data_IF_313379525593
#
_entry.id   IF_313379525593
#
_cell.length_a   1.000
_cell.length_b   1.000
_cell.length_c   1.000
_cell.angle_alpha   90.00
_cell.angle_beta   90.00
_cell.angle_gamma   90.00
#
_symmetry.space_group_name_H-M   'P 1'
#
loop_
_entity.id
_entity.type
_entity.pdbx_description
1 polymer ?
#
# COMPACT_ATOMS: atom_id res chain seq x y z
N UNK A 1 19.25 6.80 23.92
CA UNK A 1 18.36 7.53 22.68
C UNK A 1 18.16 7.25 21.51
N UNK A 2 20.07 7.45 20.97
CA UNK A 2 20.32 7.20 19.78
C UNK A 2 20.18 6.07 19.22
N UNK A 3 20.14 5.25 20.07
CA UNK A 3 20.17 3.21 19.71
C UNK A 3 18.45 3.38 19.22
N UNK A 4 17.72 3.69 19.74
CA UNK A 4 16.29 3.58 19.91
C UNK A 4 16.16 4.53 18.70
N UNK A 5 16.36 5.50 18.45
CA UNK A 5 15.97 6.18 17.00
C UNK A 5 16.48 5.47 15.51
N UNK A 6 17.84 5.18 15.76
CA UNK A 6 18.83 4.41 14.65
C UNK A 6 18.28 3.33 14.50
N UNK A 7 17.71 2.61 15.48
CA UNK A 7 16.68 0.65 15.53
C UNK A 7 15.26 1.34 14.75
N UNK A 8 14.88 2.46 15.03
CA UNK A 8 13.21 2.57 14.48
C UNK A 8 13.74 2.72 13.21
N UNK A 9 14.12 4.19 12.75
CA UNK A 9 14.94 4.39 11.44
C UNK A 9 15.29 3.28 10.48
N UNK A 10 16.04 2.62 11.20
CA UNK A 10 16.57 1.06 10.41
C UNK A 10 15.58 0.12 9.50
N UNK A 11 14.81 -0.34 10.35
CA UNK A 11 13.68 -0.89 10.89
C UNK A 11 12.80 -0.60 9.91
N UNK A 12 12.21 0.93 9.93
CA UNK A 12 11.19 1.53 8.91
C UNK A 12 11.01 1.73 7.65
N UNK A 13 12.85 1.93 7.46
CA UNK A 13 13.61 2.23 5.92
C UNK A 13 14.04 0.82 5.64
N UNK A 14 14.06 0.06 6.17
CA UNK A 14 14.55 -1.16 5.46
C UNK A 14 12.87 -2.18 5.19
N UNK A 15 12.08 -2.14 6.02
CA UNK A 15 10.63 -2.97 6.05
C UNK A 15 10.48 -3.07 4.42
N UNK A 16 10.34 -1.87 3.64
CA UNK A 16 9.34 -1.78 2.48
C UNK A 16 10.26 -2.33 1.56
N UNK A 17 11.62 -1.56 1.13
CA UNK A 17 12.41 -2.03 0.32
C UNK A 17 12.80 -3.95 0.69
N UNK A 18 12.72 -4.82 1.61
CA UNK A 18 12.68 -6.11 1.81
C UNK A 18 11.07 -6.65 1.66
N UNK A 19 10.18 -6.08 1.93
CA UNK A 19 8.87 -6.80 1.42
C UNK A 19 8.78 -6.50 -0.01
N UNK A 20 9.36 -5.61 -0.65
CA UNK A 20 9.31 -5.70 -2.23
C UNK A 20 10.23 -6.44 -2.85
N UNK A 21 11.69 -7.34 -2.37
CA UNK A 21 12.39 -8.09 -2.63
C UNK A 21 11.56 -9.41 -2.34
N UNK A 22 10.80 -10.00 -1.25
CA UNK A 22 10.33 -11.14 -0.84
C UNK A 22 9.07 -11.15 -1.86
N UNK A 23 8.59 -10.08 -2.22
CA UNK A 23 7.27 -10.00 -3.62
C UNK A 23 8.14 -10.71 -4.55
N UNK A 24 8.88 -10.48 -5.35
CA UNK A 24 9.45 -10.71 -6.67
C UNK A 24 9.09 -11.72 -7.38
N UNK A 25 8.68 -13.49 -6.16
CA UNK A 25 7.95 -14.08 -6.70
C UNK A 25 6.62 -14.22 -7.26
N UNK A 26 6.08 -13.48 -6.26
CA UNK A 26 4.12 -12.85 -6.78
C UNK A 26 4.51 -12.24 -7.82
N UNK A 27 4.98 -11.48 -8.54
CA UNK A 27 4.89 -10.63 -9.45
C UNK A 27 5.31 -11.57 -10.76
N UNK A 28 6.06 -12.91 -10.46
CA UNK A 28 6.16 -13.29 -11.36
C UNK A 28 5.21 -14.68 -11.63
N UNK A 29 4.29 -14.89 -10.47
CA UNK A 29 3.45 -15.80 -10.41
C UNK A 29 2.18 -14.79 -11.21
N UNK A 30 2.32 -13.38 -10.80
CA UNK A 30 0.98 -12.86 -11.30
C UNK A 30 1.18 -13.23 -12.52
N UNK A 31 1.96 -12.73 -13.58
CA UNK A 31 2.08 -12.54 -14.98
C UNK A 31 2.10 -14.18 -15.61
N UNK A 32 2.49 -15.04 -14.49
CA UNK A 32 2.24 -16.48 -15.19
C UNK A 32 0.81 -16.60 -15.69
N UNK A 33 0.06 -16.30 -13.89
CA UNK A 33 -1.44 -16.71 -14.23
C UNK A 33 -1.98 -16.04 -15.06
N UNK A 34 -1.85 -14.45 -15.27
CA UNK A 34 -2.34 -14.40 -16.44
C UNK A 34 -2.36 -14.33 -18.06
N UNK A 35 -0.97 -15.18 -17.95
CA UNK A 35 -0.48 -15.69 -19.84
C UNK A 35 -0.92 -17.10 -19.35
N UNK A 36 -0.89 -17.47 -18.60
CA UNK A 36 -1.77 -19.09 -18.54
C UNK A 36 -3.08 -19.37 -18.64
N UNK A 37 -3.84 -18.46 -17.89
CA UNK A 37 -5.68 -18.07 -17.80
C UNK A 37 -5.65 -17.38 -19.91
N UNK A 38 -5.39 -16.82 -20.08
CA UNK A 38 -5.08 -16.41 -21.57
C UNK A 38 -4.71 -17.51 -22.69
N UNK A 39 -4.05 -18.50 -22.12
CA UNK A 39 -4.08 -19.63 -23.49
C UNK A 39 -4.65 -20.63 -22.67
N UNK A 40 -5.78 -21.09 -21.54
CA UNK A 40 -6.78 -21.73 -21.46
C UNK A 40 -6.31 -22.73 -20.72
N UNK A 41 -4.77 -22.41 -20.34
CA UNK A 41 -4.14 -23.74 -19.41
C UNK A 41 -4.69 -23.16 -17.85
N UNK A 42 -5.77 -23.96 -17.90
CA UNK A 42 -6.79 -23.96 -16.08
C UNK A 42 -5.78 -24.19 -15.10
N UNK A 43 -5.62 -25.55 -15.46
CA UNK A 43 -4.24 -26.33 -14.42
C UNK A 43 -2.87 -25.48 -14.35
N UNK A 44 -2.80 -25.22 -15.07
CA UNK A 44 -1.40 -24.13 -14.63
C UNK A 44 -1.60 -22.82 -13.83
N UNK A 45 -3.21 -21.99 -14.76
CA UNK A 45 -3.35 -20.80 -13.84
C UNK A 45 -3.82 -21.20 -12.08
N UNK A 46 -4.31 -22.40 -11.83
CA UNK A 46 -5.10 -22.48 -10.30
C UNK A 46 -3.77 -23.05 -10.06
N UNK A 47 -2.41 -23.68 -10.33
CA UNK A 47 -1.30 -23.85 -9.63
C UNK A 47 -0.38 -22.56 -8.88
N UNK A 48 -0.47 -21.28 -10.43
CA UNK A 48 -0.08 -20.20 -9.95
C UNK A 48 -0.63 -18.65 -9.28
N UNK A 49 -2.10 -19.44 -8.56
CA UNK A 49 -2.73 -18.53 -7.60
C UNK A 49 -2.70 -19.27 -6.70
N UNK A 50 -2.52 -20.66 -6.78
CA UNK A 50 -2.07 -21.28 -5.27
C UNK A 50 -0.86 -21.46 -4.68
N UNK A 51 0.21 -21.19 -5.64
CA UNK A 51 1.36 -20.57 -5.41
C UNK A 51 1.43 -18.89 -4.70
N UNK A 52 0.99 -18.47 -5.60
CA UNK A 52 0.14 -16.85 -5.07
C UNK A 52 -0.24 -17.21 -3.60
N UNK A 53 -1.17 -17.28 -3.02
CA UNK A 53 -2.02 -17.12 -2.01
C UNK A 53 -0.60 -18.37 -0.90
N UNK A 54 0.17 -18.78 -1.48
CA UNK A 54 1.43 -19.10 -0.15
C UNK A 54 2.83 -18.10 -0.30
N UNK A 55 2.79 -17.62 -1.29
CA UNK A 55 4.06 -16.39 -1.23
C UNK A 55 3.82 -15.51 -0.65
N UNK A 56 2.48 -14.36 -0.85
CA UNK A 56 1.54 -13.65 0.04
C UNK A 56 2.33 -13.41 0.91
N UNK A 57 1.90 -14.73 2.07
CA UNK A 57 2.33 -14.71 3.49
C UNK A 57 3.26 -14.12 4.04
N UNK A 58 4.52 -14.38 3.54
CA UNK A 58 5.76 -13.89 3.44
C UNK A 58 5.75 -12.22 3.80
N UNK A 59 5.73 -11.94 2.72
CA UNK A 59 5.82 -10.17 2.64
C UNK A 59 4.72 -9.46 3.89
N UNK A 60 3.76 -9.91 3.69
CA UNK A 60 2.82 -9.46 5.24
C UNK A 60 3.09 -10.10 6.65
N UNK A 61 3.56 -11.05 6.71
CA UNK A 61 4.58 -11.49 8.03
C UNK A 61 5.39 -10.44 8.27
N UNK A 62 6.20 -10.69 7.55
CA UNK A 62 7.83 -9.38 7.47
C UNK A 62 7.03 -8.05 7.80
N UNK A 63 6.47 -7.29 7.29
CA UNK A 63 5.56 -6.24 7.67
C UNK A 63 5.01 -6.34 9.27
N UNK A 64 4.22 -7.16 9.60
CA UNK A 64 3.68 -7.71 10.57
C UNK A 64 4.68 -7.60 11.99
N UNK A 65 6.10 -8.05 11.73
CA UNK A 65 6.98 -8.82 12.68
C UNK A 65 7.86 -7.42 12.90
N UNK A 66 7.83 -6.86 11.90
CA UNK A 66 8.49 -5.37 11.83
C UNK A 66 7.95 -4.17 12.47
N UNK A 67 6.44 -3.95 11.83
CA UNK A 67 5.68 -2.78 12.99
C UNK A 67 5.49 -3.55 13.89
N UNK A 68 5.92 -3.55 14.81
CA UNK A 68 6.09 -3.76 16.29
C UNK A 68 7.15 -3.06 17.48
N UNK A 69 6.68 -2.50 18.46
CA UNK A 69 7.24 -1.66 19.40
C UNK A 69 8.68 -1.98 19.65
N UNK A 70 8.93 -3.22 19.64
CA UNK A 70 10.76 -3.76 19.76
C UNK A 70 11.58 -3.62 18.61
N UNK A 71 10.95 -3.06 17.39
CA UNK A 71 11.97 -2.88 16.28
C UNK A 71 11.26 -1.20 15.60
N UNK A 72 10.38 -0.88 15.83
CA UNK A 72 10.03 0.35 15.60
C UNK A 72 9.28 1.02 17.08
N UNK A 73 9.88 1.52 17.91
CA UNK A 73 9.65 1.92 18.89
C UNK A 73 8.75 3.32 18.68
N UNK A 74 7.53 3.65 19.12
CA UNK A 74 6.38 4.43 19.38
C UNK A 74 6.79 5.72 19.73
N UNK A 75 7.94 5.68 20.67
CA UNK A 75 8.38 6.94 21.34
C UNK A 75 9.25 7.86 20.31
N UNK A 76 9.94 7.34 19.24
CA UNK A 76 10.98 8.06 19.29
C UNK A 76 10.23 8.07 17.53
N UNK A 77 9.13 7.33 16.21
CA UNK A 77 8.97 7.26 15.21
C UNK A 77 8.37 8.27 14.75
N UNK A 78 7.40 8.94 15.80
CA UNK A 78 6.47 10.26 14.97
C UNK A 78 7.35 11.38 15.09
N UNK A 79 8.75 11.41 15.74
CA UNK A 79 9.37 12.61 16.08
C UNK A 79 10.71 12.39 15.28
N UNK A 80 11.64 11.13 14.79
CA UNK A 80 12.37 10.91 14.32
C UNK A 80 12.38 9.81 12.78
N UNK A 81 11.34 8.59 13.13
CA UNK A 81 11.41 7.71 12.26
C UNK A 81 10.38 8.24 10.87
N UNK A 82 9.83 8.19 11.34
CA UNK A 82 8.78 9.20 9.65
C UNK A 82 8.78 9.88 9.14
N UNK A 83 9.29 10.34 7.91
CA UNK A 83 9.25 10.80 6.81
C UNK A 83 8.19 12.49 7.07
N UNK A 84 8.95 13.39 6.70
CA UNK A 84 8.00 14.84 7.37
C UNK A 84 7.81 15.08 5.72
N UNK A 85 6.76 15.67 6.05
CA UNK A 85 6.12 16.65 4.45
C UNK A 85 7.21 17.64 4.27
N UNK A 86 7.47 17.95 3.41
CA UNK A 86 8.74 19.01 2.95
C UNK A 86 7.66 20.29 2.82
N UNK A 87 7.40 20.85 4.10
CA UNK A 87 6.53 22.23 3.86
C UNK A 87 7.19 22.90 2.87
N UNK A 88 6.30 23.55 2.34
CA UNK A 88 6.54 24.37 0.96
C UNK A 88 7.57 23.84 -0.26
N UNK A 89 7.73 22.44 0.09
CA UNK A 89 8.04 21.67 -1.21
C UNK A 89 7.40 21.48 -2.00
N UNK A 90 7.25 22.47 -2.95
CA UNK A 90 6.39 22.37 -3.97
C UNK A 90 6.85 22.93 -5.43
N UNK A 91 6.26 23.00 -6.71
CA UNK A 91 6.06 23.42 -7.90
C UNK A 91 5.32 24.26 -8.12
N UNK A 92 5.28 25.65 -9.05
CA UNK A 92 4.53 26.18 -9.53
C UNK A 92 4.29 25.76 -10.77
N UNK A 93 2.91 25.31 -11.22
CA UNK A 93 2.63 25.09 -12.64
C UNK A 93 3.43 26.32 -13.10
N UNK A 94 4.15 26.20 -14.72
CA UNK A 94 4.52 27.35 -15.37
C UNK A 94 3.50 27.77 -16.24
N UNK A 95 2.59 27.26 -16.30
CA UNK A 95 1.51 27.49 -17.55
C UNK A 95 0.14 27.98 -16.60
N UNK A 96 -0.01 27.57 -15.71
CA UNK A 96 -1.34 27.99 -14.73
C UNK A 96 -0.82 29.12 -13.34
N UNK A 97 0.28 28.95 -12.75
CA UNK A 97 0.96 29.73 -12.25
C UNK A 97 0.10 29.14 -10.55
N UNK A 98 -0.05 27.44 -10.85
CA UNK A 98 -0.76 27.28 -9.68
C UNK A 98 0.44 26.97 -9.02
N UNK A 99 0.01 26.59 -7.30
CA UNK A 99 0.96 26.03 -6.88
C UNK A 99 1.05 24.65 -6.05
N UNK A 100 1.66 23.82 -6.52
CA UNK A 100 1.30 22.35 -5.53
C UNK A 100 2.65 21.76 -4.72
N UNK A 101 2.02 21.87 -3.71
CA UNK A 101 2.96 21.12 -2.82
C UNK A 101 2.80 19.58 -2.85
N UNK A 102 4.73 19.20 -2.50
CA UNK A 102 4.42 17.71 -2.61
C UNK A 102 4.29 16.74 -1.38
N UNK A 103 3.32 15.67 -1.32
CA UNK A 103 3.23 14.85 -0.42
C UNK A 103 4.02 14.02 0.27
N UNK A 104 4.28 14.09 1.50
CA UNK A 104 5.63 12.82 2.00
C UNK A 104 5.48 11.38 1.20
N UNK A 105 6.48 10.56 2.08
CA UNK A 105 5.79 9.13 1.76
C UNK A 105 5.37 8.22 2.20
N UNK A 106 4.50 7.10 1.62
CA UNK A 106 3.60 6.77 2.19
C UNK A 106 3.29 5.40 1.70
N UNK A 107 3.18 4.39 2.44
CA UNK A 107 3.02 3.15 2.00
C UNK A 107 1.66 2.20 1.03
N UNK A 108 1.16 3.39 0.02
CA UNK A 108 0.14 3.68 -0.90
C UNK A 108 1.56 3.48 -2.26
N UNK A 109 2.76 4.38 -1.90
CA UNK A 109 3.91 4.04 -3.10
C UNK A 109 4.01 2.54 -3.33
N UNK A 110 3.74 1.77 -2.22
CA UNK A 110 4.55 0.68 -2.67
C UNK A 110 3.99 -0.30 -3.87
N UNK A 111 4.65 -1.01 -4.17
CA UNK A 111 4.27 -1.98 -5.77
C UNK A 111 3.29 -2.98 -4.77
N UNK A 112 4.32 -3.71 -4.26
CA UNK A 112 2.99 -4.99 -4.09
C UNK A 112 1.87 -4.27 -4.22
N UNK A 113 1.37 -4.12 -3.10
CA UNK A 113 -0.09 -3.82 -2.76
C UNK A 113 -0.78 -3.08 -4.44
N UNK A 114 -0.21 -2.43 -4.75
CA UNK A 114 -0.75 -2.01 -6.40
C UNK A 114 -0.57 -2.81 -6.85
N UNK A 115 0.04 -4.18 -7.17
CA UNK A 115 -0.33 -5.15 -8.25
C UNK A 115 -1.45 -6.20 -7.90
N UNK A 116 -1.05 -6.52 -6.42
CA UNK A 116 -2.29 -7.26 -5.69
C UNK A 116 -3.63 -6.05 -6.21
N UNK A 117 -3.89 -5.23 -6.02
CA UNK A 117 -5.03 -4.35 -6.26
C UNK A 117 -5.60 -4.93 -8.02
N UNK A 118 -4.20 -4.26 -8.92
CA UNK A 118 -4.49 -4.54 -10.26
C UNK A 118 -4.79 -5.61 -10.96
N UNK A 119 -4.79 -6.77 -9.90
CA UNK A 119 -4.25 -8.31 -10.44
C UNK A 119 -6.09 -8.53 -9.89
N UNK A 120 -6.56 -8.18 -9.09
CA UNK A 120 -7.63 -8.14 -8.15
C UNK A 120 -8.62 -7.91 -8.59
N UNK A 121 -8.64 -7.10 -9.65
CA UNK A 121 -10.09 -5.88 -10.63
C UNK A 121 -9.97 -4.48 -9.43
N UNK A 122 -9.08 -3.91 -9.19
CA UNK A 122 -9.40 -3.26 -7.67
C UNK A 122 -8.81 -1.66 -8.50
N UNK A 123 -9.51 -0.87 -8.47
CA UNK A 123 -9.24 0.35 -8.52
C UNK A 123 -7.80 0.97 -8.02
N UNK A 124 -7.03 1.84 -8.54
CA UNK A 124 -5.79 2.82 -8.24
C UNK A 124 -6.44 3.59 -6.76
N UNK A 125 -5.53 3.79 -5.89
CA UNK A 125 -5.46 4.19 -4.94
C UNK A 125 -5.03 5.19 -4.83
N UNK A 126 -3.66 5.99 -5.24
CA UNK A 126 -3.30 7.30 -5.94
C UNK A 126 -4.08 7.49 -6.64
N UNK A 127 -4.35 9.24 -7.20
CA UNK A 127 -4.71 9.95 -7.36
C UNK A 127 -3.82 9.82 -9.20
N UNK A 128 -4.44 10.70 -10.39
CA UNK A 128 -3.31 9.84 -11.49
C UNK A 128 -1.84 11.13 -11.12
N UNK A 129 -2.44 12.88 -10.97
CA UNK A 129 -1.77 12.80 -10.38
C UNK A 129 -0.54 12.52 -9.43
N UNK A 130 -0.68 11.82 -8.30
CA UNK A 130 -0.07 11.63 -7.38
C UNK A 130 0.58 10.27 -7.76
N UNK A 131 0.12 9.40 -8.97
CA UNK A 131 0.97 8.01 -9.32
C UNK A 131 2.09 8.43 -10.28
N UNK A 132 1.79 10.06 -10.80
CA UNK A 132 2.90 10.42 -12.01
C UNK A 132 3.97 10.64 -11.02
N UNK A 133 3.84 11.49 -9.80
CA UNK A 133 5.15 12.10 -9.01
C UNK A 133 5.68 10.86 -8.49
N UNK A 134 4.85 10.22 -7.30
CA UNK A 134 5.93 8.85 -6.66
C UNK A 134 5.70 7.82 -6.93
N UNK A 135 5.05 7.33 -8.23
CA UNK A 135 5.77 6.45 -8.59
C UNK A 135 6.56 5.90 -10.38
N UNK A 136 7.68 5.06 -10.35
CA UNK A 136 8.52 5.05 -11.30
C UNK A 136 7.60 5.13 -12.68
N UNK A 137 8.14 5.29 -13.85
CA UNK A 137 6.85 5.14 -15.65
C UNK A 137 6.97 3.44 -15.59
N UNK A 138 7.84 2.80 -15.30
CA UNK A 138 8.03 1.01 -15.63
C UNK A 138 6.86 0.61 -14.48
N UNK A 139 6.90 1.18 -13.28
CA UNK A 139 5.89 0.37 -12.27
C UNK A 139 4.87 0.77 -12.45
N UNK A 140 4.56 2.26 -13.02
CA UNK A 140 2.86 2.55 -13.41
C UNK A 140 2.91 1.38 -14.24
N UNK A 141 3.16 1.36 -15.51
CA UNK A 141 3.05 0.68 -17.05
C UNK A 141 2.70 -0.65 -16.99
N UNK A 142 3.56 -1.55 -15.47
CA UNK A 142 3.60 -2.83 -14.89
C UNK A 142 2.19 -3.17 -14.42
N UNK A 143 1.89 -2.32 -13.45
CA UNK A 143 0.47 -1.82 -12.98
C UNK A 143 -0.49 -2.02 -13.57
N UNK A 144 -0.59 -0.75 -14.74
CA UNK A 144 -1.51 -0.77 -16.07
C UNK A 144 -1.95 -2.09 -16.69
N UNK A 145 -1.10 -2.50 -17.02
CA UNK A 145 -0.78 -4.00 -17.90
C UNK A 145 -1.16 -4.89 -17.00
N UNK A 146 -1.15 -5.14 -16.07
CA UNK A 146 -1.96 -6.08 -15.03
C UNK A 146 -3.65 -5.81 -14.60
N UNK A 147 -3.74 -5.15 -14.80
CA UNK A 147 -5.06 -3.98 -14.55
C UNK A 147 -5.91 -4.86 -15.84
N UNK A 148 -5.17 -4.21 -16.59
CA UNK A 148 -5.82 -4.99 -18.11
C UNK A 148 -6.01 -6.54 -18.44
N UNK A 149 -4.78 -7.05 -17.78
CA UNK A 149 -4.96 -8.55 -18.14
C UNK A 149 -6.08 -8.98 -16.86
N UNK A 150 -6.48 -8.09 -15.96
CA UNK A 150 -7.20 -9.01 -14.73
C UNK A 150 -8.69 -9.87 -15.19
N UNK A 151 -8.26 -10.96 -14.91
CA UNK A 151 -9.16 -12.05 -15.68
C UNK A 151 -10.03 -12.30 -14.50
N UNK A 152 -10.22 -11.78 -13.13
CA UNK A 152 -10.92 -12.28 -11.87
C UNK A 152 -12.53 -12.05 -12.44
N UNK A 153 -12.65 -10.99 -13.34
CA UNK A 153 -14.44 -11.04 -13.62
C UNK A 153 -14.71 -11.58 -14.44
N UNK A 154 -13.69 -12.21 -15.31
CA UNK A 154 -13.99 -13.40 -16.69
C UNK A 154 -14.15 -14.81 -16.07
N UNK A 155 -13.27 -14.96 -15.32
CA UNK A 155 -13.52 -16.36 -14.60
C UNK A 155 -14.65 -16.39 -13.87
N UNK A 156 -15.25 -15.59 -12.99
CA UNK A 156 -16.58 -15.31 -12.75
C UNK A 156 -17.67 -15.75 -13.31
N UNK A 157 -17.43 -14.34 -14.27
CA UNK A 157 -18.64 -14.57 -15.90
C UNK A 157 -18.87 -16.16 -16.32
N UNK A 158 -17.62 -16.78 -16.33
CA UNK A 158 -17.33 -18.11 -17.05
C UNK A 158 -17.59 -18.93 -16.12
N UNK A 159 -17.68 -19.32 -15.02
CA UNK A 159 -18.31 -20.13 -13.88
C UNK A 159 -17.21 -21.12 -12.95
N UNK A 160 -15.92 -20.43 -13.40
CA UNK A 160 -14.84 -21.38 -13.10
C UNK A 160 -14.71 -20.92 -11.12
N UNK A 161 -16.02 -21.62 -10.65
CA UNK A 161 -15.53 -21.43 -9.12
C UNK A 161 -14.01 -21.78 -8.90
N UNK A 162 -13.44 -22.68 -9.20
CA UNK A 162 -12.44 -22.98 -8.68
C UNK A 162 -10.83 -21.72 -8.81
N UNK A 163 -11.48 -20.88 -10.03
CA UNK A 163 -10.17 -19.87 -10.13
C UNK A 163 -10.79 -18.86 -9.05
N UNK A 164 -12.24 -18.51 -9.05
CA UNK A 164 -12.40 -18.03 -8.26
C UNK A 164 -12.38 -18.25 -6.96
N UNK A 165 -12.46 -19.46 -6.39
CA UNK A 165 -12.08 -19.58 -4.87
C UNK A 165 -10.82 -19.12 -4.79
N UNK A 166 -9.99 -19.48 -5.47
CA UNK A 166 -8.09 -19.14 -5.07
C UNK A 166 -7.94 -17.38 -5.10
N UNK A 167 -8.68 -16.78 -5.98
CA UNK A 167 -8.99 -15.55 -6.18
C UNK A 167 -9.27 -14.75 -5.05
N UNK A 168 -10.58 -15.28 -4.56
CA UNK A 168 -10.69 -14.85 -2.86
C UNK A 168 -10.63 -15.14 -1.85
N UNK A 169 -9.10 -16.21 -1.80
CA UNK A 169 -8.17 -16.31 -1.03
C UNK A 169 -7.14 -15.00 -0.95
N UNK A 170 -6.84 -14.90 -2.21
CA UNK A 170 -6.14 -13.47 -2.12
C UNK A 170 -6.80 -12.16 -2.06
N UNK A 171 -7.73 -12.11 -2.11
CA UNK A 171 -8.76 -10.92 -1.43
C UNK A 171 -8.98 -11.39 -0.27
N UNK A 172 -8.91 -12.46 0.77
CA UNK A 172 -8.62 -12.61 1.87
C UNK A 172 -7.74 -11.74 2.81
N UNK A 173 -6.43 -12.57 2.22
CA UNK A 173 -5.17 -12.45 2.74
C UNK A 173 -4.94 -10.54 2.55
N UNK A 174 -5.51 -9.80 1.43
CA UNK A 174 -5.06 -8.82 1.58
C UNK A 174 -6.05 -7.86 2.20
N UNK A 175 -7.20 -8.51 2.36
CA UNK A 175 -8.22 -7.96 3.49
C UNK A 175 -7.74 -8.04 5.03
N UNK A 176 -7.30 -8.96 5.46
CA UNK A 176 -6.40 -9.21 6.82
C UNK A 176 -5.36 -7.92 7.10
N UNK A 177 -4.21 -7.99 5.91
CA UNK A 177 -3.56 -6.59 5.92
C UNK A 177 -4.00 -5.84 6.02
N UNK A 178 -4.89 -5.28 5.70
CA UNK A 178 -5.31 -4.00 5.59
C UNK A 178 -6.43 -3.42 6.93
N UNK A 179 -6.77 -4.20 7.59
CA UNK A 179 -7.51 -4.83 8.62
C UNK A 179 -6.47 -4.61 9.52
N UNK A 180 -5.20 -4.88 9.89
CA UNK A 180 -4.07 -5.36 10.52
C UNK A 180 -3.50 -4.23 10.60
N UNK A 181 -3.46 -3.88 8.81
CA UNK A 181 -2.55 -2.02 9.15
C UNK A 181 -3.05 -1.10 9.91
N UNK A 182 -4.68 -1.01 9.82
CA UNK A 182 -5.39 -0.25 9.99
C UNK A 182 -5.23 -0.07 11.63
N UNK A 183 -5.55 -0.74 12.59
CA UNK A 183 -5.42 -1.09 13.79
C UNK A 183 -3.49 -0.96 14.37
N UNK A 184 -2.69 -1.53 13.70
CA UNK A 184 -1.21 -0.94 14.22
C UNK A 184 -0.72 0.19 13.56
N UNK A 185 -1.30 1.34 12.66
CA UNK A 185 -0.69 2.60 12.65
C UNK A 185 -1.23 3.56 13.70
N UNK A 186 -2.32 3.42 13.85
CA UNK A 186 -3.12 4.00 15.12
C UNK A 186 -2.40 4.56 16.37
N UNK A 187 -1.64 3.74 17.03
CA UNK A 187 -1.14 3.54 18.29
C UNK A 187 0.22 4.65 17.93
N UNK A 188 0.82 4.54 16.59
CA UNK A 188 2.24 5.49 16.19
C UNK A 188 1.72 6.37 15.94
N UNK A 189 0.60 7.17 15.32
CA UNK A 189 0.03 8.06 15.09
C UNK A 189 -0.21 8.93 15.90
N UNK A 190 -0.54 8.37 17.05
CA UNK A 190 -1.13 8.39 18.61
C UNK A 190 -0.20 9.80 19.34
N UNK A 191 0.90 9.84 19.26
CA UNK A 191 2.04 9.76 19.99
C UNK A 191 1.83 11.65 19.52
N UNK A 192 2.16 12.21 20.92
CA UNK A 192 2.51 13.46 20.92
C UNK A 192 3.48 14.32 20.01
N UNK A 193 3.77 14.61 19.56
CA UNK A 193 4.74 15.16 18.47
C UNK A 193 4.15 17.32 18.24
N UNK A 194 4.29 17.91 19.43
CA UNK A 194 4.25 18.87 19.22
C UNK A 194 4.59 19.83 18.27
N UNK A 195 6.63 19.36 18.16
CA UNK A 195 6.94 20.10 16.98
C UNK A 195 6.82 19.80 15.16
N UNK A 196 5.56 18.77 15.45
CA UNK A 196 5.45 18.13 14.09
C UNK A 196 3.63 19.10 13.61
N UNK A 197 3.36 18.87 12.28
CA UNK A 197 2.06 19.08 12.24
C UNK A 197 1.76 18.15 12.05
N UNK A 198 0.43 17.47 12.38
CA UNK A 198 -0.21 16.16 12.27
C UNK A 198 -0.70 16.01 10.84
N UNK A 199 0.33 14.84 10.67
CA UNK A 199 0.39 14.05 9.49
C UNK A 199 -0.03 12.49 9.76
N UNK A 200 -0.93 12.38 8.11
CA UNK A 200 -1.75 11.17 7.70
C UNK A 200 -1.24 10.57 6.38
N UNK A 201 0.20 9.87 6.28
CA UNK A 201 0.53 8.91 5.62
C UNK A 201 0.74 9.91 4.03
N UNK A 202 1.71 10.99 4.50
CA UNK A 202 2.19 12.05 3.87
C UNK A 202 1.28 12.93 3.09
N UNK A 203 0.28 12.98 4.06
CA UNK A 203 -0.53 14.45 3.31
C UNK A 203 -0.85 14.90 4.90
N UNK A 204 -0.67 16.90 4.70
CA UNK A 204 -0.95 17.63 5.69
C UNK A 204 -2.55 17.19 6.02
N UNK A 205 -3.27 17.25 7.17
CA UNK A 205 -4.41 17.62 7.41
C UNK A 205 -4.86 18.58 7.86
N UNK A 206 -3.90 19.41 8.36
CA UNK A 206 -4.09 20.74 8.89
C UNK A 206 -4.52 22.10 7.53
N UNK A 207 -3.94 21.79 6.53
CA UNK A 207 -4.86 22.41 5.53
C UNK A 207 -6.48 22.76 5.15
N UNK A 208 -7.01 22.26 6.22
CA UNK A 208 -8.53 22.31 5.78
C UNK A 208 -8.67 22.87 7.37
N UNK A 209 -9.98 23.57 7.31
CA UNK A 209 -10.72 24.64 8.57
C UNK A 209 -11.11 23.80 9.55
N UNK A 210 -11.35 22.47 9.41
CA UNK A 210 -12.28 21.79 10.16
C UNK A 210 -11.44 20.65 10.44
N UNK A 211 -10.24 21.11 10.86
CA UNK A 211 -9.34 19.54 11.02
C UNK A 211 -8.54 20.82 12.94
N UNK A 212 -9.23 19.83 13.74
CA UNK A 212 -8.72 21.06 15.54
C UNK A 212 -7.90 20.29 16.53
N UNK A 213 -8.09 18.42 15.92
CA UNK A 213 -7.53 17.70 16.80
C UNK A 213 -6.97 16.35 16.20
N UNK A 214 -6.17 15.71 16.94
CA UNK A 214 -5.89 14.01 16.55
C UNK A 214 -6.65 13.12 15.69
N UNK A 215 -8.50 13.27 15.93
CA UNK A 215 -9.22 12.62 15.76
C UNK A 215 -9.86 12.74 14.59
N UNK A 216 -9.94 13.94 14.38
CA UNK A 216 -10.30 14.69 13.12
C UNK A 216 -9.13 14.65 12.04
N UNK A 217 -7.81 14.52 12.35
CA UNK A 217 -6.85 14.54 11.35
C UNK A 217 -6.73 12.97 10.90
N UNK A 218 -7.27 12.01 11.97
CA UNK A 218 -6.67 10.80 11.44
C UNK A 218 -7.90 10.64 10.74
N UNK A 219 -8.82 11.01 10.70
CA UNK A 219 -10.52 10.57 10.38
C UNK A 219 -10.43 10.53 8.82
N UNK A 220 -9.32 11.23 7.95
CA UNK A 220 -9.37 10.55 6.23
C UNK A 220 -8.56 9.66 6.27
N UNK A 221 -7.50 9.22 6.47
CA UNK A 221 -6.95 8.01 6.67
C UNK A 221 -7.64 6.45 7.25
N UNK A 222 -8.23 6.89 8.21
CA UNK A 222 -9.13 6.11 8.25
C UNK A 222 -10.32 5.61 7.20
N UNK A 223 -11.13 6.64 7.20
CA UNK A 223 -11.91 6.48 5.73
C UNK A 223 -11.53 5.76 4.86
N UNK A 224 -10.03 6.43 4.55
CA UNK A 224 -9.29 6.12 3.19
C UNK A 224 -8.91 4.43 3.37
N UNK A 225 -9.18 4.16 4.44
CA UNK A 225 -8.55 2.74 5.20
C UNK A 225 -9.52 1.51 4.67
N UNK A 226 -10.91 2.61 5.37
CA UNK A 226 -11.95 1.94 5.68
C UNK A 226 -12.80 1.44 4.11
N UNK A 227 -12.31 2.60 3.12
CA UNK A 227 -13.31 2.73 2.28
C UNK A 227 -12.23 1.11 0.87
N UNK A 228 -11.00 1.19 1.57
CA UNK A 228 -10.57 0.14 0.33
C UNK A 228 -10.97 -0.94 1.45
N UNK A 229 -10.93 -1.02 2.41
CA UNK A 229 -11.63 -2.95 2.95
C UNK A 229 -12.81 -3.44 2.31
N UNK A 230 -14.06 -1.99 2.44
CA UNK A 230 -14.80 -2.68 1.47
C UNK A 230 -14.69 -2.81 0.05
N UNK A 231 -13.51 -2.21 -0.62
CA UNK A 231 -13.47 -2.71 -1.99
C UNK A 231 -13.02 -4.19 -1.75
N UNK A 232 -12.76 -4.65 -0.80
CA UNK A 232 -11.98 -6.27 -0.96
C UNK A 232 -13.22 -6.76 -0.22
N UNK A 233 -14.64 -6.58 -0.37
CA UNK A 233 -15.91 -7.14 -0.13
C UNK A 233 -16.45 -7.89 -1.27
#
# INVERSE_FOLDING_TARGET
MDELIQSAEYHFGHVFPHIEREALPIYHMVTKAIQQFSNGDRFGTLQSLKGINKELRIPLKTYYETMHESKISRKVWMHYAQGFQGWAAGDFDPITGEYTEYDGLSGNQLLLPQIMDAFLGLDRYLNEENTQRYMPNLQRKFRETIAEHSFRNEAKKNGDDDIENEMNNIVKQMRVFRTAHRVRVKPYLSVPAPERMIMTAGKSVLEKDDVHDYESAIAPLDKMLKDRLMATK
#
